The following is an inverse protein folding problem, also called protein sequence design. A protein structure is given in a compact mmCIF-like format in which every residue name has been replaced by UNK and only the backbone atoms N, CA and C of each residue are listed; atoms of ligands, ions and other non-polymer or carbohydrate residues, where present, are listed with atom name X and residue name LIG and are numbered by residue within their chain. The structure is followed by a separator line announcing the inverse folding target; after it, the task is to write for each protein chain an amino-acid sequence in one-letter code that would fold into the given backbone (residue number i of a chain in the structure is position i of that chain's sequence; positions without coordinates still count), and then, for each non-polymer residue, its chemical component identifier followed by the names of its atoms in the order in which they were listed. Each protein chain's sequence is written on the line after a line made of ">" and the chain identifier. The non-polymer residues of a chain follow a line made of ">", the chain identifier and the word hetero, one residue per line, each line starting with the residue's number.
data_IF_241965494235
#
_entry.id   IF_241965494235
#
_cell.length_a   1.000
_cell.length_b   1.000
_cell.length_c   1.000
_cell.angle_alpha   90.00
_cell.angle_beta   90.00
_cell.angle_gamma   90.00
#
_symmetry.space_group_name_H-M   'P 1'
#
loop_
_entity.id
_entity.type
_entity.pdbx_description
1 polymer ?
#
# COMPACT_ATOMS: atom_id res chain seq x y z
N UNK A 1 -13.65 5.11 7.90
CA UNK A 1 -11.99 5.20 7.55
C UNK A 1 -11.24 5.95 8.66
N UNK A 2 -11.67 6.45 9.86
CA UNK A 2 -10.73 7.51 10.61
C UNK A 2 -9.49 6.09 11.10
N UNK A 3 -9.98 5.60 11.47
CA UNK A 3 -8.72 4.59 11.10
C UNK A 3 -7.54 4.35 10.55
N UNK A 4 -7.73 4.67 9.52
CA UNK A 4 -6.80 5.08 8.53
C UNK A 4 -6.17 6.45 8.46
N UNK A 5 -6.53 7.49 9.21
CA UNK A 5 -6.17 8.75 9.06
C UNK A 5 -4.52 8.67 8.92
N UNK A 6 -3.44 7.90 10.09
CA UNK A 6 -2.19 8.49 9.64
C UNK A 6 -1.76 8.11 9.03
N UNK A 7 -2.24 7.43 7.64
CA UNK A 7 -1.76 7.43 6.24
C UNK A 7 -1.92 8.22 5.60
N UNK A 8 -2.75 9.46 5.88
CA UNK A 8 -3.13 10.87 5.03
C UNK A 8 -2.16 11.77 5.52
N UNK A 9 -1.38 11.62 6.59
CA UNK A 9 -0.82 12.74 6.94
C UNK A 9 0.61 13.01 6.21
N UNK A 10 1.12 12.12 5.45
CA UNK A 10 2.10 12.71 4.26
C UNK A 10 2.04 10.89 3.51
N UNK A 11 3.77 11.26 2.74
CA UNK A 11 3.53 10.42 1.50
C UNK A 11 5.24 9.31 2.10
N UNK A 12 4.79 7.95 1.95
CA UNK A 12 5.26 6.55 2.71
C UNK A 12 5.84 6.54 1.64
N UNK A 13 7.17 6.15 1.58
CA UNK A 13 8.42 5.69 1.14
C UNK A 13 9.11 4.15 1.57
N UNK A 14 8.84 3.00 0.76
CA UNK A 14 9.95 1.82 1.21
C UNK A 14 11.17 1.64 -0.19
N UNK A 15 11.90 1.89 0.40
CA UNK A 15 13.57 1.67 -0.76
C UNK A 15 14.61 0.53 0.08
N UNK A 16 14.76 0.05 -0.87
CA UNK A 16 14.84 -1.55 -0.66
C UNK A 16 14.91 -2.53 -1.37
N UNK A 17 15.70 -4.29 -1.20
CA UNK A 17 15.39 -5.27 -1.80
C UNK A 17 15.16 -6.22 -1.48
N UNK A 18 14.25 -6.90 -2.61
CA UNK A 18 13.96 -8.39 -2.08
C UNK A 18 14.95 -9.26 -1.84
N UNK A 19 14.48 -10.47 -1.57
CA UNK A 19 15.80 -11.59 -1.11
C UNK A 19 16.27 -12.06 -2.21
N UNK A 20 15.95 -11.86 -3.48
CA UNK A 20 16.69 -12.22 -4.78
C UNK A 20 17.39 -10.85 -4.86
N UNK A 21 17.92 -10.06 -4.69
CA UNK A 21 18.38 -8.73 -4.98
C UNK A 21 17.86 -8.12 -6.00
N UNK A 22 16.49 -8.06 -6.58
CA UNK A 22 16.03 -6.70 -6.79
C UNK A 22 15.89 -5.67 -6.04
N UNK A 23 15.96 -4.88 -6.93
CA UNK A 23 15.46 -3.13 -5.72
C UNK A 23 13.44 -3.36 -6.29
N UNK A 24 13.25 -3.38 -4.70
CA UNK A 24 12.12 -2.83 -4.33
C UNK A 24 11.68 -1.46 -4.20
N UNK A 25 11.38 -0.46 -4.66
CA UNK A 25 11.49 1.19 -4.43
C UNK A 25 9.85 1.60 -4.61
N UNK A 26 9.01 1.64 -3.62
CA UNK A 26 7.61 2.89 -3.72
C UNK A 26 7.39 4.11 -3.03
N UNK A 27 6.69 4.47 -3.57
CA UNK A 27 6.11 5.97 -2.71
C UNK A 27 4.44 5.88 -2.85
N UNK A 28 4.23 5.90 -1.45
CA UNK A 28 2.32 5.77 -1.08
C UNK A 28 1.89 6.82 -0.79
N UNK A 29 0.61 7.61 -1.45
CA UNK A 29 -0.07 8.59 -1.04
C UNK A 29 -1.42 8.02 -1.06
N UNK A 30 -1.99 8.52 0.27
CA UNK A 30 -3.27 8.09 0.44
C UNK A 30 -4.34 9.48 0.50
N UNK A 31 -5.36 9.94 0.12
CA UNK A 31 -5.96 10.96 0.19
C UNK A 31 -7.17 10.85 0.43
N UNK A 32 -7.59 11.89 1.11
CA UNK A 32 -9.05 11.55 1.77
C UNK A 32 -10.33 12.38 1.06
N UNK A 33 -11.38 11.06 0.58
CA UNK A 33 -12.35 11.53 -0.25
C UNK A 33 -13.21 11.28 0.07
N UNK A 34 -14.90 12.34 -0.62
CA UNK A 34 -16.04 11.79 -0.12
C UNK A 34 -16.20 12.26 1.12
N UNK A 35 -15.59 13.19 1.23
CA UNK A 35 -15.85 13.72 2.80
C UNK A 35 -15.13 12.65 4.03
N UNK A 36 -14.11 12.34 3.36
CA UNK A 36 -14.02 10.94 4.62
C UNK A 36 -14.90 9.77 4.53
N UNK A 37 -15.34 9.31 3.69
CA UNK A 37 -15.87 7.99 3.50
C UNK A 37 -15.16 6.91 2.36
N UNK A 38 -14.23 7.79 1.90
CA UNK A 38 -13.51 7.02 0.68
C UNK A 38 -11.72 7.55 1.18
N UNK A 39 -10.64 7.03 0.64
CA UNK A 39 -9.37 7.84 0.43
C UNK A 39 -9.27 7.03 -1.01
N UNK A 40 -8.62 8.06 -1.72
CA UNK A 40 -7.93 7.38 -2.99
C UNK A 40 -6.16 7.35 -2.73
N UNK A 41 -6.09 6.28 -3.58
CA UNK A 41 -4.35 6.45 -3.25
C UNK A 41 -3.80 6.21 -4.30
N UNK A 42 -2.73 6.23 -3.95
CA UNK A 42 -1.75 6.69 -5.25
C UNK A 42 0.21 5.70 -4.86
N UNK A 43 0.06 4.99 -5.93
CA UNK A 43 1.66 4.39 -5.95
C UNK A 43 2.62 4.68 -6.66
N UNK A 44 3.96 5.77 -6.42
CA UNK A 44 4.75 5.52 -7.35
C UNK A 44 5.66 4.54 -7.27
N UNK A 45 6.16 3.57 -8.42
CA UNK A 45 7.00 2.67 -8.54
C UNK A 45 7.33 2.46 -10.01
N UNK A 46 8.39 0.92 -10.12
CA UNK A 46 8.78 1.14 -11.49
C UNK A 46 7.23 0.67 -12.37
N UNK A 47 7.81 1.85 -13.33
CA UNK A 47 6.55 1.64 -14.71
C UNK A 47 7.72 1.30 -16.05
N UNK A 48 8.60 1.19 -15.75
CA UNK A 48 8.96 0.40 -17.07
C UNK A 48 9.99 -0.70 -16.76
N UNK A 49 10.25 -1.73 -16.65
CA UNK A 49 11.04 -2.68 -16.27
C UNK A 49 12.30 -2.74 -17.42
N UNK A 50 12.40 -2.60 -17.78
CA UNK A 50 13.70 -2.50 -19.16
C UNK A 50 15.34 -1.26 -18.70
N UNK A 51 14.40 0.11 -18.14
CA UNK A 51 14.75 1.35 -18.31
C UNK A 51 14.70 1.10 -16.46
N UNK A 52 14.34 0.94 -15.68
CA UNK A 52 13.79 0.95 -14.44
C UNK A 52 13.39 2.15 -13.95
N UNK A 53 12.42 2.63 -15.05
CA UNK A 53 12.11 4.28 -14.61
C UNK A 53 11.00 4.16 -13.67
N UNK A 54 11.17 5.13 -12.68
CA UNK A 54 10.51 5.76 -11.18
C UNK A 54 8.80 6.17 -11.62
N UNK A 55 8.07 6.37 -11.46
CA UNK A 55 6.98 6.71 -12.08
C UNK A 55 5.49 6.62 -11.47
N UNK A 56 4.29 7.35 -11.65
CA UNK A 56 2.72 6.60 -11.24
C UNK A 56 2.85 5.36 -11.90
N UNK A 57 2.72 4.57 -11.04
CA UNK A 57 2.51 3.16 -11.25
C UNK A 57 1.18 2.56 -11.08
N UNK A 58 0.29 2.99 -9.78
CA UNK A 58 -1.31 2.14 -9.46
C UNK A 58 -1.56 3.45 -9.13
N UNK A 59 -3.12 3.49 -9.62
CA UNK A 59 -3.96 4.15 -8.83
C UNK A 59 -5.19 3.93 -7.91
N UNK A 60 -5.78 3.89 -7.21
CA UNK A 60 -6.95 3.45 -7.05
C UNK A 60 -7.72 3.87 -5.17
N UNK A 61 -8.61 3.19 -4.67
CA UNK A 61 -9.38 3.65 -3.97
C UNK A 61 -9.92 2.65 -2.23
N UNK A 62 -9.76 3.01 -1.42
CA UNK A 62 -10.07 2.40 -0.26
C UNK A 62 -11.52 2.93 0.29
N UNK A 63 -12.48 2.36 0.43
CA UNK A 63 -13.57 2.25 0.74
C UNK A 63 -14.31 1.07 1.70
N UNK A 64 -15.12 1.50 2.99
CA UNK A 64 -15.75 1.19 3.34
C UNK A 64 -17.28 0.40 2.84
N UNK A 65 -16.96 -0.85 2.78
CA UNK A 65 -18.22 -1.35 2.61
C UNK A 65 -19.52 -1.97 2.88
N UNK A 66 -20.23 -1.24 3.34
CA UNK A 66 -21.77 -1.57 4.48
C UNK A 66 -22.64 -2.69 4.21
N UNK A 67 -22.25 -3.40 2.74
CA UNK A 67 -22.87 -3.94 2.92
C UNK A 67 -22.78 -5.88 3.55
N UNK A 68 -21.31 -6.17 3.82
CA UNK A 68 -20.60 -6.59 4.45
C UNK A 68 -20.00 -6.13 6.04
N UNK A 69 -19.79 -5.04 5.91
CA UNK A 69 -19.09 -4.59 7.38
C UNK A 69 -17.45 -4.61 6.77
N UNK A 70 -17.02 -4.17 5.19
CA UNK A 70 -15.56 -4.93 5.79
C UNK A 70 -14.94 -3.28 4.86
N UNK A 71 -13.44 -3.13 5.14
CA UNK A 71 -12.95 -1.79 4.45
C UNK A 71 -12.31 -3.33 3.16
N UNK A 72 -12.56 -2.63 1.86
CA UNK A 72 -12.03 -2.98 0.87
C UNK A 72 -11.30 -1.68 0.21
N UNK A 73 -10.15 -2.53 -0.77
CA UNK A 73 -9.34 -1.48 -1.87
C UNK A 73 -9.49 -2.24 -3.12
N UNK A 74 -8.78 -1.05 -4.24
CA UNK A 74 -8.84 -1.86 -5.25
C UNK A 74 -7.94 -0.62 -6.13
N UNK A 75 -6.94 -1.38 -7.09
CA UNK A 75 -6.11 -0.48 -7.90
C UNK A 75 -5.74 -1.08 -8.95
N UNK A 76 -5.97 0.25 -9.79
CA UNK A 76 -5.39 -0.32 -11.29
C UNK A 76 -3.59 0.15 -11.43
N UNK A 77 -3.21 -0.87 -12.09
CA UNK A 77 -1.68 -0.71 -12.36
C UNK A 77 -1.46 -0.20 -14.20
N UNK A 78 -0.39 0.81 -14.24
CA UNK A 78 -0.10 1.06 -15.63
C UNK A 78 0.41 0.45 -16.95
N UNK A 79 0.29 -1.31 -16.24
CA UNK A 79 0.49 -2.56 -17.06
C UNK A 79 -1.25 -3.06 -17.61
N UNK A 80 -2.35 -2.36 -16.65
CA UNK A 80 -3.63 -2.93 -17.23
C UNK A 80 -4.13 -3.86 -16.42
N UNK A 81 -3.14 -4.57 -15.10
CA UNK A 81 -3.35 -4.76 -14.04
C UNK A 81 -4.83 -4.23 -13.08
N UNK A 82 -5.26 -5.23 -12.58
CA UNK A 82 -6.12 -4.80 -11.35
C UNK A 82 -5.98 -5.61 -9.99
N UNK A 83 -5.28 -5.05 -8.56
CA UNK A 83 -5.47 -5.66 -7.23
C UNK A 83 -6.70 -5.07 -6.56
N UNK A 84 -7.54 -6.10 -6.05
CA UNK A 84 -8.25 -5.91 -5.20
C UNK A 84 -8.26 -6.86 -4.02
N UNK A 85 -9.16 -6.22 -2.83
CA UNK A 85 -8.95 -7.00 -1.75
C UNK A 85 -9.33 -6.38 -0.43
N UNK A 86 -9.00 -6.48 0.84
CA UNK A 86 -9.78 -6.30 2.00
C UNK A 86 -8.45 -5.60 2.63
N UNK A 87 -8.68 -4.84 3.73
CA UNK A 87 -8.51 -3.82 4.88
C UNK A 87 -8.74 -4.13 6.07
N UNK A 88 -7.71 -4.82 6.99
CA UNK A 88 -7.93 -5.14 8.46
C UNK A 88 -6.93 -4.20 8.83
N UNK A 89 -8.32 -3.78 9.95
CA UNK A 89 -6.89 -2.75 10.92
C UNK A 89 -7.00 -3.61 12.54
N UNK A 90 -6.06 -3.89 12.93
CA UNK A 90 -5.86 -4.33 14.59
C UNK A 90 -4.90 -3.69 15.34
N UNK A 91 -5.59 -2.41 15.87
CA UNK A 91 -4.90 -1.01 16.81
C UNK A 91 -4.62 -0.31 15.89
N UNK A 92 -3.04 0.21 15.78
CA UNK A 92 -2.65 1.05 14.80
C UNK A 92 -2.06 0.30 13.48
N UNK A 93 -1.72 -1.35 13.76
CA UNK A 93 -1.20 -1.94 12.60
C UNK A 93 -2.43 -2.13 11.32
N UNK A 94 -2.02 -2.55 10.44
CA UNK A 94 -2.81 -2.37 8.86
C UNK A 94 -2.46 -3.25 7.50
N UNK A 95 -3.72 -4.20 7.65
CA UNK A 95 -3.47 -5.44 6.54
C UNK A 95 -4.13 -5.05 5.34
N UNK A 96 -3.23 -5.44 4.12
CA UNK A 96 -4.04 -5.38 3.04
C UNK A 96 -4.08 -7.16 2.94
N UNK A 97 -4.91 -7.37 2.33
CA UNK A 97 -4.91 -8.74 1.97
C UNK A 97 -5.58 -9.02 0.96
N UNK A 98 -4.91 -9.49 -0.59
CA UNK A 98 -5.39 -10.02 -1.82
C UNK A 98 -5.13 -10.96 -2.21
N UNK A 99 -5.71 -11.67 -3.45
CA UNK A 99 -4.93 -12.23 -4.11
C UNK A 99 -4.23 -12.02 -5.60
N UNK A 100 -3.17 -13.01 -5.69
CA UNK A 100 -1.87 -11.93 -6.90
C UNK A 100 -1.70 -13.54 -7.31
N UNK A 101 -1.58 -13.35 -8.83
CA UNK A 101 -0.73 -14.99 -9.16
C UNK A 101 -1.05 -16.40 -9.08
N UNK A 102 -2.67 -16.30 -8.54
CA UNK A 102 -3.04 -18.08 -7.79
C UNK A 102 -2.68 -18.00 -6.49
N UNK A 103 -1.90 -17.22 -5.89
CA UNK A 103 -1.68 -16.94 -4.54
C UNK A 103 -2.59 -16.25 -3.73
N UNK A 104 -2.52 -16.10 -2.05
CA UNK A 104 -2.98 -15.07 -1.72
C UNK A 104 -1.62 -14.28 -0.70
N UNK A 105 -1.56 -13.07 -0.88
CA UNK A 105 -0.78 -12.02 0.02
C UNK A 105 -1.46 -11.03 0.89
N UNK A 106 -0.60 -10.66 1.65
CA UNK A 106 -0.51 -9.60 2.46
C UNK A 106 0.63 -8.50 2.98
N UNK A 107 0.00 -7.56 2.32
CA UNK A 107 0.83 -6.21 3.01
C UNK A 107 0.47 -5.71 4.23
N UNK A 108 1.39 -6.06 4.90
CA UNK A 108 1.61 -5.70 6.72
C UNK A 108 1.85 -4.34 6.96
N UNK A 109 1.33 -3.51 7.22
CA UNK A 109 2.13 -2.24 7.90
C UNK A 109 1.76 -2.15 9.13
N UNK A 110 2.95 -2.98 9.71
CA UNK A 110 3.45 -2.94 11.07
C UNK A 110 3.43 -1.67 12.21
N UNK A 111 2.70 -1.05 13.15
CA UNK A 111 2.99 0.26 13.79
C UNK A 111 4.64 0.05 14.66
N UNK A 112 5.52 1.04 14.29
CA UNK A 112 6.65 1.65 15.08
C UNK A 112 6.23 2.55 15.42
N UNK A 113 5.89 3.47 14.89
CA UNK A 113 5.71 4.93 15.49
C UNK A 113 4.95 5.99 14.42
N UNK A 114 5.51 7.19 14.89
CA UNK A 114 3.92 8.32 13.93
C UNK A 114 4.82 8.19 12.30
N UNK A 115 6.27 8.08 12.00
CA UNK A 115 6.63 8.34 10.88
C UNK A 115 7.16 7.17 10.81
N UNK A 116 6.60 5.88 10.90
CA UNK A 116 7.56 4.48 10.32
C UNK A 116 6.13 3.13 10.62
N UNK A 117 6.04 2.57 9.89
CA UNK A 117 5.97 1.41 9.82
C UNK A 117 6.89 0.30 9.35
N UNK A 118 6.90 -0.77 10.29
CA UNK A 118 7.99 -2.23 9.57
C UNK A 118 6.46 -2.31 8.35
N UNK A 119 7.27 -2.37 7.16
CA UNK A 119 6.72 -3.06 5.90
C UNK A 119 6.68 -4.34 5.37
N UNK A 120 5.84 -5.17 5.34
CA UNK A 120 6.13 -6.98 5.09
C UNK A 120 5.50 -7.30 3.77
N UNK A 121 6.30 -7.75 3.18
CA UNK A 121 5.05 -8.77 1.97
C UNK A 121 4.97 -9.86 2.26
N UNK A 122 3.83 -10.71 2.68
CA UNK A 122 3.82 -12.20 2.80
C UNK A 122 2.77 -12.83 2.05
N UNK A 123 3.34 -14.00 2.11
CA UNK A 123 2.41 -14.90 1.20
C UNK A 123 1.62 -15.76 2.25
N UNK A 124 0.08 -16.33 1.88
CA UNK A 124 -0.33 -17.40 2.91
C UNK A 124 0.14 -18.99 2.58
N UNK A 125 0.60 -19.38 3.62
CA UNK A 125 1.36 -20.70 2.99
C UNK A 125 0.68 -21.77 4.38
N UNK A 126 0.26 -22.86 4.65
CA UNK A 126 -0.23 -24.02 5.66
C UNK A 126 -1.40 -23.29 6.59
N UNK A 127 -2.34 -22.08 6.10
CA UNK A 127 -2.81 -21.68 7.03
C UNK A 127 -2.76 -20.69 7.78
N UNK A 128 -2.14 -19.87 7.57
CA UNK A 128 -1.38 -18.86 8.13
C UNK A 128 -0.83 -17.86 7.12
N UNK A 129 -0.09 -16.44 7.40
CA UNK A 129 0.90 -15.47 6.63
C UNK A 129 1.96 -15.75 7.01
N UNK A 130 2.44 -16.85 6.65
CA UNK A 130 3.93 -17.43 7.36
C UNK A 130 5.33 -17.30 6.36
N UNK A 131 5.22 -16.99 5.02
CA UNK A 131 6.61 -16.76 4.57
C UNK A 131 6.53 -15.05 3.93
N UNK A 132 7.63 -14.84 4.73
CA UNK A 132 7.83 -13.36 4.01
C UNK A 132 8.98 -13.21 3.11
N UNK A 133 8.33 -12.28 2.30
CA UNK A 133 9.04 -12.13 1.01
C UNK A 133 9.62 -10.63 0.67
N UNK A 134 9.28 -9.42 1.78
CA UNK A 134 9.78 -8.41 2.25
C UNK A 134 9.75 -8.37 3.62
N UNK A 135 10.25 -7.29 3.74
CA UNK A 135 10.77 -6.72 5.44
C UNK A 135 11.37 -5.69 5.16
N UNK A 136 10.52 -4.22 5.43
CA UNK A 136 11.65 -3.22 5.44
C UNK A 136 10.57 -2.31 5.80
N UNK A 137 11.40 -1.01 6.34
CA UNK A 137 10.66 -0.15 6.61
C UNK A 137 10.32 0.68 6.05
N UNK A 138 8.84 1.39 6.35
CA UNK A 138 8.35 2.22 5.28
C UNK A 138 7.97 3.45 5.74
N UNK A 139 8.99 4.70 5.69
CA UNK A 139 9.00 5.85 6.50
C UNK A 139 8.10 7.44 6.10
N UNK A 140 7.74 7.73 6.86
CA UNK A 140 6.69 9.09 6.18
C UNK A 140 7.86 9.96 5.67
N UNK A 141 7.80 10.23 4.67
CA UNK A 141 8.44 11.82 4.17
C UNK A 141 7.83 12.59 4.69
N UNK A 142 8.37 13.83 5.41
CA UNK A 142 8.55 15.35 5.50
C UNK A 142 7.64 15.69 4.09
N UNK A 143 6.41 16.50 4.37
CA UNK A 143 5.76 17.25 3.27
C UNK A 143 6.45 18.00 2.44
N UNK A 144 6.82 17.15 1.56
CA UNK A 144 7.96 17.49 0.19
C UNK A 144 7.35 17.99 -0.97
N UNK A 145 6.46 18.82 -1.31
CA UNK A 145 6.01 18.89 -2.96
C UNK A 145 5.41 17.53 -3.47
N UNK A 146 4.94 17.08 -2.97
CA UNK A 146 3.37 16.21 -3.94
C UNK A 146 2.21 16.84 -3.91
N UNK A 147 2.28 18.56 -2.96
CA UNK A 147 0.91 19.12 -3.73
C UNK A 147 0.79 20.01 -4.81
N UNK A 148 1.91 19.46 -5.75
CA UNK A 148 1.81 20.62 -7.11
C UNK A 148 1.30 19.96 -8.00
N UNK A 149 1.06 18.82 -8.77
CA UNK A 149 0.83 18.49 -9.88
C UNK A 149 -0.86 17.78 -10.09
N UNK A 150 -1.60 18.15 -9.06
CA UNK A 150 -3.39 18.21 -9.51
C UNK A 150 -3.97 19.39 -8.24
N UNK A 151 -3.61 20.27 -8.78
CA UNK A 151 -4.92 21.55 -8.12
C UNK A 151 -5.07 22.36 -9.53
#
# INVERSE_FOLDING_TARGET
>A
LQSLANLTEGTWEVDTTFANGERFHQRKNFISALNGHALTTQTKGTVDMETQEFGLRNEGMIVYRAADDTIVFMEADVFGGVTEGTVTIEGKDIYFDYPYQGGKFRDAWIWVNRDEYRYEIRAWQDGEYSQVYLAAPMIRLEATAFEAEYR
#
